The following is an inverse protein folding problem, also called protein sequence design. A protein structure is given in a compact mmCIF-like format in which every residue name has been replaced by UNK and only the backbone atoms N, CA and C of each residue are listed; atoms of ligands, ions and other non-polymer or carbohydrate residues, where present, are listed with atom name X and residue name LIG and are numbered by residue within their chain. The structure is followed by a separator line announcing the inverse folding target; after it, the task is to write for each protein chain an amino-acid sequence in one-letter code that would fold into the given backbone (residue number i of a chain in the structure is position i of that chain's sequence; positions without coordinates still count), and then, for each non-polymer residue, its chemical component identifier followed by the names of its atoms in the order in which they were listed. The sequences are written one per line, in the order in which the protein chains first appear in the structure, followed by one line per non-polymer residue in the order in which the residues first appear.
data_IF_877333834247
#
_entry.id   IF_877333834247
#
_cell.length_a   1.000
_cell.length_b   1.000
_cell.length_c   1.000
_cell.angle_alpha   90.00
_cell.angle_beta   90.00
_cell.angle_gamma   90.00
#
_symmetry.space_group_name_H-M   'P 1'
#
loop_
_entity.id
_entity.type
_entity.pdbx_description
1 polymer ?
#
# COMPACT_ATOMS: atom_id res chain seq x y z
N UNK A 1 -12.19 42.02 -58.52
CA UNK A 1 -13.55 41.57 -57.75
C UNK A 1 -13.24 41.01 -56.72
N UNK A 2 -13.51 40.82 -54.77
CA UNK A 2 -14.37 40.86 -54.52
C UNK A 2 -14.72 39.55 -53.68
N UNK A 3 -14.26 38.71 -52.75
CA UNK A 3 -13.99 39.50 -51.72
C UNK A 3 -14.25 38.31 -50.46
N UNK A 4 -13.65 37.64 -49.51
CA UNK A 4 -13.46 36.40 -49.00
C UNK A 4 -14.76 36.24 -48.19
N UNK A 5 -15.10 34.90 -47.65
CA UNK A 5 -16.03 34.48 -46.50
C UNK A 5 -15.96 32.85 -46.72
N UNK A 6 -16.41 32.01 -46.00
CA UNK A 6 -16.55 31.54 -44.94
C UNK A 6 -15.95 30.87 -44.00
N UNK A 7 -15.41 31.92 -42.59
CA UNK A 7 -14.97 31.28 -41.62
C UNK A 7 -16.28 30.40 -40.73
N UNK A 8 -15.81 29.56 -39.79
CA UNK A 8 -16.52 28.70 -39.19
C UNK A 8 -17.48 27.31 -40.00
N UNK A 9 -16.54 26.28 -39.10
CA UNK A 9 -17.30 25.11 -38.81
C UNK A 9 -16.05 24.38 -37.57
N UNK A 10 -16.15 24.89 -36.30
CA UNK A 10 -16.66 23.37 -35.86
C UNK A 10 -14.95 23.20 -35.50
N UNK A 11 -13.64 23.07 -34.27
CA UNK A 11 -13.82 22.93 -33.27
C UNK A 11 -15.06 22.09 -32.40
N UNK A 12 -14.87 21.03 -32.47
CA UNK A 12 -15.67 20.29 -31.74
C UNK A 12 -14.80 18.90 -31.69
N UNK A 13 -13.25 19.03 -31.20
CA UNK A 13 -13.10 17.61 -31.23
C UNK A 13 -12.08 17.55 -29.31
N UNK A 14 -12.90 17.64 -28.46
CA UNK A 14 -12.92 17.89 -27.40
C UNK A 14 -13.62 16.69 -27.11
N UNK A 15 -13.40 15.56 -27.18
CA UNK A 15 -14.56 14.38 -26.86
C UNK A 15 -13.78 14.10 -25.46
N UNK A 16 -14.27 15.08 -24.56
CA UNK A 16 -14.14 14.52 -23.16
C UNK A 16 -14.99 13.72 -23.11
N UNK A 17 -13.66 12.27 -22.82
CA UNK A 17 -14.07 11.00 -21.93
C UNK A 17 -14.25 11.77 -20.68
N UNK A 18 -15.98 11.16 -20.29
CA UNK A 18 -15.97 11.26 -18.90
C UNK A 18 -15.32 10.60 -17.89
N UNK A 19 -14.86 11.23 -17.02
CA UNK A 19 -13.92 10.73 -15.70
C UNK A 19 -14.80 10.84 -15.03
N UNK A 20 -15.26 9.38 -14.58
CA UNK A 20 -16.09 9.30 -13.55
C UNK A 20 -15.34 9.72 -12.49
N UNK A 21 -16.22 10.36 -11.54
CA UNK A 21 -15.57 11.01 -10.38
C UNK A 21 -15.58 9.71 -9.36
N UNK A 22 -14.80 9.23 -8.95
CA UNK A 22 -14.42 7.86 -8.19
C UNK A 22 -13.03 7.14 -8.88
N UNK A 23 -12.46 7.61 -7.84
CA UNK A 23 -10.81 6.68 -7.11
C UNK A 23 -10.10 6.15 -8.11
N UNK A 24 -9.06 7.02 -8.58
CA UNK A 24 -8.27 6.17 -9.31
C UNK A 24 -7.52 7.53 -11.27
N UNK A 25 -6.84 8.23 -10.48
CA UNK A 25 -5.63 8.92 -11.72
C UNK A 25 -4.65 8.13 -11.67
N UNK A 26 -4.61 8.39 -13.26
CA UNK A 26 -3.24 7.46 -13.76
C UNK A 26 -2.04 7.49 -13.36
N UNK A 27 -1.73 8.72 -12.07
CA UNK A 27 -0.90 8.99 -11.63
C UNK A 27 -1.23 8.54 -9.94
N UNK A 28 -2.25 7.84 -8.96
CA UNK A 28 -2.12 6.78 -8.53
C UNK A 28 -1.92 5.51 -8.95
N UNK A 29 -2.64 5.42 -9.98
CA UNK A 29 -2.17 3.93 -10.68
C UNK A 29 -0.74 3.53 -10.16
N UNK A 30 0.14 4.40 -10.96
CA UNK A 30 1.86 4.88 -11.19
C UNK A 30 2.28 4.55 -9.53
N UNK A 31 1.84 5.80 -8.61
CA UNK A 31 2.28 5.94 -6.98
C UNK A 31 2.00 4.38 -6.90
N UNK A 32 0.93 3.51 -6.72
CA UNK A 32 0.36 2.76 -6.61
C UNK A 32 1.66 1.37 -6.54
N UNK A 33 2.50 1.39 -7.36
CA UNK A 33 3.23 0.14 -7.56
C UNK A 33 5.12 0.92 -7.14
N UNK A 34 4.65 2.18 -7.17
CA UNK A 34 5.94 2.85 -6.87
C UNK A 34 6.32 3.13 -5.25
N UNK A 35 5.31 2.92 -4.52
CA UNK A 35 5.76 3.00 -3.37
C UNK A 35 6.17 1.92 -2.25
N UNK A 36 5.69 0.38 -2.75
CA UNK A 36 5.89 -1.14 -2.71
C UNK A 36 6.94 -0.98 -2.96
N UNK A 37 7.91 -0.57 -4.06
CA UNK A 37 9.59 -0.94 -4.76
C UNK A 37 10.03 -0.41 -3.62
N UNK A 38 9.75 1.11 -3.56
CA UNK A 38 10.79 2.29 -2.66
C UNK A 38 10.46 1.61 -0.91
N UNK A 39 9.33 0.92 -0.82
CA UNK A 39 9.69 0.34 0.93
C UNK A 39 10.66 -0.13 0.77
N UNK A 40 10.73 -1.73 0.27
CA UNK A 40 11.84 -2.28 -0.13
C UNK A 40 13.18 -1.83 0.00
N UNK A 41 13.26 -0.49 -0.53
CA UNK A 41 15.00 -0.09 -0.89
C UNK A 41 15.12 0.65 0.55
N UNK A 42 13.99 1.08 1.17
CA UNK A 42 14.55 1.76 2.42
C UNK A 42 15.17 0.86 3.73
N UNK A 43 14.90 -0.68 3.62
CA UNK A 43 15.58 -1.48 4.43
C UNK A 43 17.16 -1.63 4.29
N UNK A 44 17.60 -1.27 2.94
CA UNK A 44 18.93 -0.67 3.32
C UNK A 44 19.41 0.37 4.01
N UNK A 45 18.60 1.38 4.71
CA UNK A 45 18.71 2.40 5.08
C UNK A 45 19.18 2.37 6.82
N UNK A 46 20.09 2.30 7.34
CA UNK A 46 20.44 2.32 8.71
C UNK A 46 19.22 2.16 9.80
N UNK A 47 19.15 1.97 10.70
CA UNK A 47 18.04 2.17 12.16
C UNK A 47 16.69 2.80 11.36
N UNK A 48 16.64 1.83 10.13
CA UNK A 48 14.55 2.24 10.31
C UNK A 48 13.99 0.74 10.21
N UNK A 49 14.71 -0.71 10.32
CA UNK A 49 14.52 -1.65 10.23
C UNK A 49 13.75 -1.92 11.90
N UNK A 50 13.01 -2.18 12.15
CA UNK A 50 12.27 -2.58 13.45
C UNK A 50 12.58 -3.90 14.01
N UNK A 51 14.19 -3.57 14.98
CA UNK A 51 14.45 -4.92 15.95
C UNK A 51 13.38 -5.38 16.53
N UNK A 52 12.31 -5.09 17.31
CA UNK A 52 11.17 -5.73 18.30
C UNK A 52 10.28 -4.99 18.12
N UNK A 53 8.89 -6.04 18.19
CA UNK A 53 7.74 -5.43 17.72
C UNK A 53 7.12 -3.83 18.59
N UNK A 54 6.04 -3.05 17.52
CA UNK A 54 6.03 -1.98 18.52
C UNK A 54 4.85 -2.30 19.92
N UNK A 55 4.75 -1.21 21.07
CA UNK A 55 4.52 -1.72 22.22
C UNK A 55 2.85 -1.53 21.66
N UNK A 56 2.26 -0.69 20.81
CA UNK A 56 1.05 -1.02 20.38
C UNK A 56 0.44 -0.59 19.17
N UNK A 57 -0.35 -1.68 18.56
CA UNK A 57 -0.85 -1.31 17.00
C UNK A 57 -2.53 -1.27 17.36
N UNK A 58 -3.03 -0.41 16.14
CA UNK A 58 -4.72 -0.28 16.37
C UNK A 58 -5.11 -1.44 16.10
N UNK A 59 -6.00 -1.58 16.41
CA UNK A 59 -6.93 -2.68 16.32
C UNK A 59 -7.20 -3.29 15.08
N UNK A 60 -7.29 -2.14 13.60
CA UNK A 60 -7.49 -2.11 12.59
C UNK A 60 -6.61 -1.91 11.62
N UNK A 61 -6.45 -2.53 10.79
CA UNK A 61 -4.87 -1.55 9.67
C UNK A 61 -5.47 -1.71 8.38
N UNK A 62 -5.20 -1.18 7.52
CA UNK A 62 -5.13 -1.94 6.14
C UNK A 62 -3.73 -2.94 5.33
N UNK A 63 -4.32 -3.72 4.92
CA UNK A 63 -2.98 -4.40 4.40
C UNK A 63 -3.24 -4.26 3.00
N UNK A 64 -2.46 -3.80 2.12
CA UNK A 64 -1.91 -4.13 0.93
C UNK A 64 -1.21 -4.86 0.14
N UNK A 65 -1.53 -5.47 -0.69
CA UNK A 65 -0.55 -6.20 -1.75
C UNK A 65 0.05 -5.68 -2.54
N UNK A 66 1.47 -5.70 -2.61
CA UNK A 66 2.55 -4.78 -3.22
C UNK A 66 2.07 -4.62 -5.16
N UNK A 67 1.73 -5.34 -5.80
CA UNK A 67 1.00 -5.63 -7.06
C UNK A 67 -0.49 -5.83 -6.75
N UNK A 68 -1.09 -5.33 -5.63
CA UNK A 68 -2.40 -5.48 -6.07
C UNK A 68 -3.72 -4.96 -4.48
N UNK A 69 -4.74 -5.20 -4.70
CA UNK A 69 -5.78 -4.64 -3.58
C UNK A 69 -5.34 -4.44 -2.48
N UNK A 70 -6.00 -3.48 -1.82
CA UNK A 70 -6.07 -3.41 -0.68
C UNK A 70 -7.52 -3.98 0.05
N UNK A 71 -7.05 -4.53 1.50
CA UNK A 71 -8.00 -5.28 2.38
C UNK A 71 -8.10 -4.83 3.64
N UNK A 72 -8.87 -5.18 4.91
CA UNK A 72 -8.88 -4.62 5.88
C UNK A 72 -8.19 -5.76 6.53
N UNK A 73 -7.68 -5.28 7.37
CA UNK A 73 -6.59 -6.13 8.70
C UNK A 73 -7.12 -5.79 9.83
N UNK A 74 -6.71 -7.04 10.85
CA UNK A 74 -7.16 -6.84 12.08
C UNK A 74 -6.35 -7.19 12.76
N UNK A 75 -5.61 -6.28 14.21
CA UNK A 75 -4.38 -7.00 14.98
C UNK A 75 -4.91 -7.34 16.14
N UNK A 76 -4.16 -8.51 16.48
CA UNK A 76 -4.38 -9.54 17.59
C UNK A 76 -2.85 -9.55 18.16
N UNK A 77 -3.01 -10.30 19.39
CA UNK A 77 -1.85 -11.22 20.02
C UNK A 77 -1.86 -12.33 19.67
N UNK A 78 -0.71 -13.33 20.15
CA UNK A 78 -1.17 -14.73 20.24
C UNK A 78 0.69 -14.25 21.21
N UNK A 79 -0.16 -14.83 23.22
CA UNK A 79 1.17 -15.04 23.96
C UNK A 79 1.85 -13.43 23.78
N UNK A 80 2.75 -13.36 23.23
CA UNK A 80 3.68 -12.21 22.86
C UNK A 80 3.78 -11.93 21.55
N UNK A 81 3.39 -12.63 20.96
CA UNK A 81 3.70 -12.56 19.71
C UNK A 81 2.44 -11.85 18.61
N UNK A 82 2.59 -10.48 17.60
CA UNK A 82 2.16 -9.63 17.26
C UNK A 82 1.37 -10.91 15.74
N UNK A 83 -0.41 -10.59 15.94
CA UNK A 83 -0.49 -11.59 14.99
C UNK A 83 -1.76 -10.26 14.01
N UNK A 84 -1.42 -10.17 12.48
CA UNK A 84 -2.24 -9.50 11.75
C UNK A 84 -2.88 -10.31 10.87
N UNK A 85 -4.42 -10.25 10.89
CA UNK A 85 -5.33 -11.28 10.47
C UNK A 85 -5.95 -9.93 9.04
N UNK A 86 -5.74 -10.58 7.16
CA UNK A 86 -6.09 -10.11 6.67
C UNK A 86 -7.76 -10.46 6.14
N UNK A 87 -8.40 -9.88 6.38
CA UNK A 87 -10.04 -10.28 5.86
C UNK A 87 -10.39 -10.06 4.32
N UNK A 88 -10.88 -10.30 3.70
CA UNK A 88 -11.67 -10.88 2.31
C UNK A 88 -11.21 -11.69 1.58
N UNK A 89 -11.74 -12.27 0.55
CA UNK A 89 -11.73 -13.11 -0.48
C UNK A 89 -10.18 -12.39 -1.88
N UNK A 90 -9.10 -13.03 -0.81
CA UNK A 90 -8.03 -13.08 -1.68
C UNK A 90 -7.52 -13.95 -2.95
N UNK A 91 -7.35 -13.39 -4.03
CA UNK A 91 -7.26 -14.05 -5.27
C UNK A 91 -5.94 -15.27 -4.76
N UNK A 92 -6.84 -16.74 -5.37
CA UNK A 92 -5.18 -17.78 -5.48
C UNK A 92 -4.84 -17.35 -6.25
N UNK A 93 -4.10 -16.29 -7.18
CA UNK A 93 -2.80 -16.48 -7.95
C UNK A 93 -1.82 -15.68 -7.71
N UNK A 94 -1.91 -15.07 -6.12
CA UNK A 94 -1.63 -14.36 -5.26
C UNK A 94 -0.51 -15.37 -4.01
N UNK A 95 0.75 -15.29 -3.98
CA UNK A 95 1.79 -16.60 -3.39
C UNK A 95 2.06 -15.25 -2.19
N UNK A 96 1.18 -15.04 -1.32
CA UNK A 96 2.34 -14.03 -0.28
C UNK A 96 3.50 -15.11 0.66
N UNK A 97 4.64 -14.38 1.11
CA UNK A 97 5.57 -15.17 1.63
C UNK A 97 6.19 -14.22 3.05
N UNK A 98 5.41 -12.57 2.78
CA UNK A 98 5.70 -12.08 4.05
C UNK A 98 4.81 -10.80 3.73
N UNK A 99 4.83 -10.14 5.21
CA UNK A 99 4.28 -8.53 5.21
C UNK A 99 5.27 -7.87 6.05
N UNK A 100 5.08 -6.49 5.69
CA UNK A 100 6.12 -5.72 6.08
C UNK A 100 4.68 -4.70 6.96
N UNK A 101 4.74 -4.22 8.36
CA UNK A 101 4.10 -3.24 8.97
C UNK A 101 5.06 -2.07 8.41
N UNK A 102 4.33 -0.49 8.34
CA UNK A 102 5.12 0.27 7.94
C UNK A 102 4.74 1.57 9.32
N UNK A 103 5.89 1.65 9.84
CA UNK A 103 5.48 2.68 11.16
C UNK A 103 5.81 4.26 10.34
N UNK A 104 5.10 5.20 10.92
CA UNK A 104 5.84 6.85 10.43
C UNK A 104 6.53 6.83 11.69
N UNK A 105 7.69 7.90 11.89
CA UNK A 105 8.49 8.48 12.66
C UNK A 105 8.15 8.90 14.24
N UNK A 106 6.57 9.36 13.91
CA UNK A 106 5.91 8.88 15.50
C UNK A 106 5.68 7.83 16.10
N UNK A 107 5.76 6.43 15.09
CA UNK A 107 5.65 5.30 15.74
C UNK A 107 3.75 4.97 15.39
N UNK A 108 3.61 6.00 14.78
CA UNK A 108 1.90 5.44 13.95
C UNK A 108 2.12 4.55 13.28
N UNK A 109 1.14 3.36 13.30
CA UNK A 109 1.05 2.09 12.29
C UNK A 109 0.29 3.40 11.02
N UNK A 110 1.02 2.90 10.09
CA UNK A 110 0.27 3.59 8.42
C UNK A 110 -0.15 2.36 7.50
N UNK A 111 0.26 1.36 8.01
CA UNK A 111 -0.53 -0.34 7.16
C UNK A 111 0.40 -0.95 7.34
N UNK A 112 -0.08 -1.85 6.54
CA UNK A 112 0.94 -3.27 6.17
C UNK A 112 0.71 -3.53 4.59
N UNK A 113 2.11 -4.08 4.37
CA UNK A 113 2.30 -4.29 2.82
C UNK A 113 2.89 -5.63 2.71
N UNK A 114 2.16 -6.24 1.98
CA UNK A 114 2.74 -7.73 1.66
C UNK A 114 2.97 -7.98 0.10
N UNK A 115 4.27 -8.99 0.24
CA UNK A 115 4.71 -8.84 -0.89
C UNK A 115 5.13 -10.74 -0.73
N UNK A 116 5.37 -11.25 -2.35
CA UNK A 116 5.21 -12.16 -3.18
C UNK A 116 6.73 -12.04 -3.01
N UNK A 117 7.04 -13.87 -2.88
CA UNK A 117 9.30 -14.03 -2.47
C UNK A 117 10.01 -13.77 -1.37
N UNK A 118 11.23 -14.17 -1.25
CA UNK A 118 11.66 -14.53 -0.37
C UNK A 118 12.21 -12.89 0.62
N UNK A 119 11.44 -12.99 2.08
CA UNK A 119 11.68 -11.61 2.90
C UNK A 119 13.02 -10.68 2.50
N UNK A 120 12.99 -10.14 2.99
CA UNK A 120 14.32 -9.29 3.25
C UNK A 120 15.45 -9.87 4.15
N UNK A 121 16.46 -10.47 3.68
CA UNK A 121 17.69 -10.68 4.87
C UNK A 121 18.10 -10.21 5.21
N UNK A 122 18.47 -10.74 7.20
CA UNK A 122 18.42 -9.82 8.12
C UNK A 122 17.91 -9.23 8.69
N UNK A 123 16.52 -8.96 8.63
CA UNK A 123 14.95 -8.34 8.83
C UNK A 123 14.62 -8.82 10.41
N UNK A 124 15.00 -8.67 11.45
CA UNK A 124 14.04 -9.39 12.01
C UNK A 124 12.49 -9.59 12.04
N UNK A 125 11.79 -10.56 12.43
CA UNK A 125 10.62 -11.08 12.56
C UNK A 125 9.95 -10.15 14.13
N UNK A 126 8.83 -9.54 13.50
CA UNK A 126 8.52 -9.29 14.57
C UNK A 126 7.01 -9.57 15.11
N UNK A 127 6.04 -10.40 14.20
CA UNK A 127 5.21 -10.86 13.87
C UNK A 127 4.97 -11.89 13.10
N UNK A 128 3.37 -12.07 12.81
CA UNK A 128 2.92 -12.62 11.76
C UNK A 128 1.86 -12.08 11.33
N UNK A 129 1.39 -12.77 10.05
CA UNK A 129 0.47 -12.34 9.10
C UNK A 129 -0.35 -13.39 8.85
N UNK A 130 -1.55 -14.04 8.96
CA UNK A 130 -2.70 -14.58 8.52
C UNK A 130 -3.59 -14.06 7.21
N UNK A 131 -3.38 -14.85 6.09
CA UNK A 131 -3.99 -14.38 4.84
C UNK A 131 -4.65 -15.62 4.42
N UNK A 132 -5.81 -15.96 4.52
CA UNK A 132 -6.75 -17.24 4.10
C UNK A 132 -5.95 -18.00 5.32
N UNK A 133 -5.73 -19.46 4.53
CA UNK A 133 -5.17 -20.39 5.48
C UNK A 133 -3.55 -20.09 5.47
N UNK A 134 -2.46 -19.48 5.15
CA UNK A 134 -1.65 -18.94 5.10
C UNK A 134 -0.97 -18.35 6.20
N UNK A 135 -0.06 -18.19 6.91
CA UNK A 135 0.98 -17.83 7.85
C UNK A 135 2.01 -17.27 7.28
N UNK A 136 2.41 -15.73 7.24
CA UNK A 136 3.32 -15.43 6.85
C UNK A 136 4.46 -14.52 8.14
N UNK A 137 5.66 -14.68 7.64
CA UNK A 137 6.35 -13.80 8.76
C UNK A 137 6.22 -12.25 8.50
N UNK A 138 5.86 -11.47 9.54
CA UNK A 138 5.81 -9.88 9.89
C UNK A 138 7.07 -9.38 10.09
N UNK A 139 7.64 -8.66 9.36
CA UNK A 139 9.13 -7.66 9.44
C UNK A 139 8.24 -6.43 9.62
N UNK A 140 9.29 -5.33 10.23
CA UNK A 140 8.83 -3.99 10.20
C UNK A 140 9.81 -2.94 10.02
N UNK A 141 9.48 -1.87 9.88
CA UNK A 141 10.10 -0.56 9.15
C UNK A 141 9.57 0.87 9.90
N UNK A 142 10.05 1.93 10.24
CA UNK A 142 9.79 2.78 10.77
C UNK A 142 10.73 4.08 9.67
N UNK A 143 9.58 4.82 9.19
CA UNK A 143 10.43 5.60 7.89
C UNK A 143 9.68 6.71 7.83
N UNK A 144 9.90 7.85 7.19
CA UNK A 144 9.14 8.87 6.65
C UNK A 144 8.11 8.64 5.78
N UNK A 145 6.94 8.75 5.96
CA UNK A 145 5.52 8.09 4.83
C UNK A 145 5.89 8.86 3.74
N UNK A 146 6.19 10.26 3.67
CA UNK A 146 6.57 11.22 2.57
C UNK A 146 7.61 10.47 1.30
N UNK A 147 8.28 9.33 2.25
CA UNK A 147 9.14 8.56 1.20
C UNK A 147 8.71 7.25 0.42
N UNK A 148 7.84 7.49 0.94
CA UNK A 148 7.11 5.68 0.14
C UNK A 148 5.74 6.32 -0.49
N UNK A 149 4.95 7.49 -0.07
CA UNK A 149 3.80 7.86 -0.58
C UNK A 149 3.65 9.17 -1.14
N UNK A 150 2.41 9.29 -2.14
CA UNK A 150 2.41 10.54 -2.26
C UNK A 150 0.56 11.01 -1.50
N UNK A 151 0.76 12.37 -0.80
CA UNK A 151 -0.70 12.43 -0.11
C UNK A 151 -1.65 12.89 -0.75
N UNK A 152 -1.65 12.37 -1.74
CA UNK A 152 -2.55 12.69 -2.67
C UNK A 152 -3.17 11.30 -3.65
N UNK A 153 -2.52 9.79 -3.29
CA UNK A 153 -2.55 9.11 -3.49
C UNK A 153 -1.70 7.42 -2.67
N UNK A 154 -2.75 8.36 -1.31
CA UNK A 154 -2.26 7.46 -0.16
C UNK A 154 -1.95 5.73 -0.67
N UNK A 155 -0.98 5.47 0.27
CA UNK A 155 -0.58 4.18 -0.50
C UNK A 155 -1.25 2.88 0.56
N UNK A 156 -2.02 3.35 1.58
CA UNK A 156 -2.81 2.59 2.51
C UNK A 156 -4.02 3.66 2.58
N UNK A 157 -5.05 2.96 1.86
CA UNK A 157 -6.10 4.45 1.77
C UNK A 157 -7.42 3.85 2.86
N UNK A 158 -7.85 4.61 3.71
CA UNK A 158 -8.73 4.35 4.92
C UNK A 158 -9.80 3.90 4.62
N UNK A 159 -10.13 4.04 3.20
CA UNK A 159 -11.70 3.42 2.82
C UNK A 159 -11.76 2.30 2.99
N UNK A 160 -10.50 1.09 3.28
CA UNK A 160 -11.15 0.10 2.96
C UNK A 160 -10.98 -0.45 4.60
N UNK A 161 -11.58 0.46 5.46
CA UNK A 161 -11.93 0.03 6.90
C UNK A 161 -12.85 0.47 7.42
N UNK A 162 -13.75 -0.33 7.63
CA UNK A 162 -14.51 -0.79 8.70
C UNK A 162 -15.56 0.56 9.15
#
# INVERSE_FOLDING_TARGET
MRRPYVLAAAALLALGCGGREGSGSVGCGIAALTGPTLLLSEFSTPNQTLASPPATLPETLVARFAAGPAYPAFVGRTDTTWVVGVEGAIPEDIDPEFGVLVLGLDGTARGLMIYEGASVSGAPEIGRVSIGSEMVPLIGIQLDPAKIEDPKCPVFPDSVLP
#
